data_IF_075241335310
#
_entry.id   IF_075241335310
#
_cell.length_a   1.000
_cell.length_b   1.000
_cell.length_c   1.000
_cell.angle_alpha   90.00
_cell.angle_beta   90.00
_cell.angle_gamma   90.00
#
_symmetry.space_group_name_H-M   'P 1'
#
loop_
_entity.id
_entity.type
_entity.pdbx_description
1 polymer ?
2 branched ?
3 non-polymer ?
4 non-polymer ?
5 non-polymer ?
6 water ?
#
# COMPACT_ATOMS: atom_id res chain seq x y z
N UNK A 39 -24.60 -2.10 -6.89
CA UNK A 39 -23.82 -1.27 -5.88
C UNK A 39 -23.01 -2.00 -4.80
N UNK A 40 -22.64 -3.25 -5.05
CA UNK A 40 -21.80 -4.02 -4.14
C UNK A 40 -20.57 -4.63 -4.78
N UNK A 41 -20.45 -4.55 -6.10
CA UNK A 41 -19.37 -5.26 -6.78
C UNK A 41 -18.02 -4.61 -6.52
N UNK A 42 -16.98 -5.41 -6.59
CA UNK A 42 -15.61 -4.91 -6.46
C UNK A 42 -15.23 -3.97 -7.57
N UNK A 43 -14.43 -2.97 -7.20
CA UNK A 43 -13.87 -2.07 -8.18
C UNK A 43 -12.41 -2.40 -8.42
N UNK A 44 -12.07 -2.68 -9.67
CA UNK A 44 -10.73 -3.08 -10.04
C UNK A 44 -9.79 -1.96 -10.48
N UNK A 45 -10.23 -0.72 -10.23
CA UNK A 45 -9.39 0.47 -10.35
C UNK A 45 -9.17 1.11 -8.97
N UNK A 46 -9.45 0.35 -7.90
CA UNK A 46 -9.25 0.79 -6.53
C UNK A 46 -8.26 -0.15 -5.87
N UNK A 47 -7.14 0.43 -5.45
CA UNK A 47 -5.98 -0.31 -4.94
C UNK A 47 -5.82 -0.02 -3.47
N UNK A 48 -5.74 -1.00 -2.62
CA UNK A 48 -5.61 -0.78 -1.21
C UNK A 48 -4.26 -1.35 -0.73
N UNK A 49 -3.43 -0.47 -0.17
CA UNK A 49 -2.08 -0.89 0.22
C UNK A 49 -2.11 -1.80 1.43
N UNK A 50 -1.52 -2.98 1.25
CA UNK A 50 -1.64 -4.09 2.20
C UNK A 50 -0.26 -4.51 2.66
N UNK A 51 -0.15 -4.80 3.96
CA UNK A 51 1.13 -5.13 4.60
C UNK A 51 0.99 -6.54 5.15
N UNK A 52 1.97 -7.40 4.81
CA UNK A 52 2.02 -8.82 5.14
C UNK A 52 3.13 -9.14 6.14
N UNK A 53 3.54 -8.16 6.95
CA UNK A 53 4.71 -8.29 7.79
C UNK A 53 4.39 -8.61 9.26
N UNK A 54 3.13 -8.86 9.56
CA UNK A 54 2.73 -9.16 10.95
C UNK A 54 2.92 -10.62 11.27
N UNK A 55 3.18 -10.97 12.52
CA UNK A 55 3.20 -12.40 12.89
C UNK A 55 2.34 -12.65 14.10
N UNK A 56 2.07 -13.92 14.34
CA UNK A 56 1.49 -14.33 15.60
C UNK A 56 2.19 -15.54 16.16
N UNK A 57 2.01 -15.76 17.44
CA UNK A 57 2.52 -17.00 18.02
C UNK A 57 1.90 -18.22 17.33
N UNK A 58 0.60 -18.16 17.03
CA UNK A 58 -0.08 -19.30 16.41
C UNK A 58 0.62 -19.81 15.16
N UNK A 59 1.04 -18.90 14.28
CA UNK A 59 1.55 -19.30 12.98
C UNK A 59 3.06 -19.16 12.89
N UNK A 60 3.57 -18.00 13.32
CA UNK A 60 4.98 -17.66 13.16
C UNK A 60 5.86 -18.02 14.35
N UNK A 61 5.25 -18.22 15.51
CA UNK A 61 5.99 -18.39 16.73
C UNK A 61 6.48 -17.09 17.34
N UNK A 62 6.02 -15.95 16.83
CA UNK A 62 6.41 -14.66 17.34
C UNK A 62 5.46 -13.60 16.78
N UNK A 63 5.32 -12.53 17.55
CA UNK A 63 4.61 -11.31 17.19
C UNK A 63 5.43 -10.20 16.43
N UNK A 64 5.88 -10.60 15.25
CA UNK A 64 6.61 -9.72 14.34
C UNK A 64 5.78 -8.47 13.98
N UNK A 65 6.46 -7.33 13.96
CA UNK A 65 5.91 -5.99 13.69
C UNK A 65 4.99 -5.47 14.81
N UNK A 66 4.20 -6.31 15.48
CA UNK A 66 3.53 -5.85 16.69
C UNK A 66 4.57 -5.37 17.70
N UNK A 67 5.71 -6.08 17.73
CA UNK A 67 6.96 -5.62 18.36
C UNK A 67 7.74 -4.85 17.31
N UNK A 68 8.27 -3.69 17.68
CA UNK A 68 8.93 -2.83 16.68
C UNK A 68 9.87 -1.89 17.39
N UNK A 69 11.02 -1.63 16.76
CA UNK A 69 11.93 -0.62 17.26
C UNK A 69 11.34 0.78 17.20
N UNK A 70 11.63 1.61 18.19
CA UNK A 70 11.23 3.01 18.15
C UNK A 70 12.31 3.75 17.38
N UNK A 71 11.89 4.54 16.40
CA UNK A 71 12.82 5.24 15.53
C UNK A 71 13.49 6.40 16.27
N UNK A 72 14.80 6.54 16.12
CA UNK A 72 15.45 7.74 16.64
C UNK A 72 14.96 8.99 15.89
N UNK A 73 15.05 10.11 16.59
CA UNK A 73 14.66 11.42 16.04
C UNK A 73 15.77 11.85 15.05
N UNK A 74 15.44 12.02 13.75
CA UNK A 74 16.43 12.45 12.77
C UNK A 74 17.08 13.81 13.08
N UNK A 75 16.43 14.65 13.91
CA UNK A 75 17.00 15.93 14.34
C UNK A 75 17.65 15.79 15.71
CA UNK A 81 18.60 5.04 22.74
C UNK A 81 17.09 4.91 22.94
N UNK A 82 16.34 5.01 21.84
CA UNK A 82 14.88 5.17 21.83
C UNK A 82 14.11 3.95 22.35
N UNK A 83 14.72 2.77 22.28
CA UNK A 83 14.09 1.54 22.76
C UNK A 83 13.19 0.87 21.74
N UNK A 84 12.37 -0.03 22.27
CA UNK A 84 11.50 -0.87 21.44
C UNK A 84 10.13 -1.01 22.07
N UNK A 85 9.16 -1.25 21.24
CA UNK A 85 7.81 -1.62 21.66
C UNK A 85 7.81 -3.17 21.67
N UNK A 86 7.41 -3.80 22.78
CA UNK A 86 7.66 -5.24 22.90
C UNK A 86 6.65 -6.14 22.18
N UNK A 87 5.52 -5.59 21.71
CA UNK A 87 4.57 -6.43 21.02
C UNK A 87 3.83 -7.42 21.91
N UNK A 88 3.70 -7.07 23.17
CA UNK A 88 2.86 -7.83 24.09
C UNK A 88 1.41 -7.49 23.80
N UNK A 89 0.49 -8.23 24.42
CA UNK A 89 -0.92 -7.89 24.25
C UNK A 89 -1.19 -6.44 24.64
N UNK A 90 -0.55 -6.00 25.70
CA UNK A 90 -0.77 -4.69 26.24
C UNK A 90 -0.11 -3.57 25.44
N UNK A 91 1.01 -3.86 24.81
CA UNK A 91 1.87 -2.83 24.16
C UNK A 91 2.33 -3.24 22.77
N UNK A 92 1.59 -2.76 21.78
CA UNK A 92 1.87 -3.03 20.39
C UNK A 92 2.31 -1.75 19.68
N UNK A 93 2.92 -1.92 18.50
CA UNK A 93 3.50 -0.84 17.74
C UNK A 93 2.46 -0.13 16.86
N UNK A 94 1.44 0.39 17.50
CA UNK A 94 0.37 1.15 16.85
C UNK A 94 -0.26 2.05 17.89
N UNK A 95 -0.81 3.17 17.44
CA UNK A 95 -1.64 3.99 18.32
C UNK A 95 -3.09 3.46 18.38
N UNK A 96 -3.46 2.52 17.48
CA UNK A 96 -4.75 1.86 17.47
C UNK A 96 -4.56 0.38 17.80
N UNK A 97 -5.67 -0.36 17.88
CA UNK A 97 -5.62 -1.75 18.25
C UNK A 97 -6.50 -2.58 17.33
N UNK A 98 -5.95 -3.62 16.68
CA UNK A 98 -6.74 -4.39 15.70
C UNK A 98 -7.89 -5.17 16.36
N UNK A 99 -9.05 -5.16 15.71
CA UNK A 99 -10.14 -6.07 16.08
C UNK A 99 -9.71 -7.53 16.07
N UNK A 100 -8.84 -7.89 15.13
CA UNK A 100 -8.37 -9.26 15.01
C UNK A 100 -7.23 -9.62 15.93
N UNK A 101 -6.79 -8.69 16.77
CA UNK A 101 -5.69 -8.91 17.69
C UNK A 101 -4.34 -8.93 17.00
N UNK A 102 -3.34 -9.45 17.70
CA UNK A 102 -1.97 -9.52 17.19
C UNK A 102 -1.88 -10.71 16.23
N UNK A 103 -2.34 -10.51 15.00
CA UNK A 103 -2.50 -11.56 14.03
C UNK A 103 -1.22 -11.84 13.25
N UNK A 104 -1.18 -13.04 12.66
CA UNK A 104 -0.15 -13.38 11.69
C UNK A 104 -0.66 -13.17 10.28
N UNK A 105 0.16 -12.50 9.45
CA UNK A 105 -0.12 -12.37 8.04
C UNK A 105 -0.01 -13.69 7.27
N UNK A 106 0.52 -14.73 7.92
CA UNK A 106 0.61 -16.08 7.35
C UNK A 106 -0.48 -17.01 7.87
N UNK A 107 -1.44 -16.50 8.62
CA UNK A 107 -2.52 -17.31 9.17
C UNK A 107 -3.63 -17.37 8.11
N UNK A 108 -3.85 -18.52 7.48
CA UNK A 108 -4.89 -18.57 6.43
C UNK A 108 -6.28 -18.10 6.93
N UNK A 109 -6.57 -18.30 8.21
CA UNK A 109 -7.87 -17.91 8.70
C UNK A 109 -7.98 -16.35 8.79
N UNK A 110 -6.89 -15.68 9.13
CA UNK A 110 -6.85 -14.20 9.10
C UNK A 110 -6.99 -13.73 7.67
N UNK A 111 -6.32 -14.39 6.75
CA UNK A 111 -6.36 -13.95 5.35
C UNK A 111 -7.79 -14.06 4.83
N UNK A 112 -8.52 -15.10 5.18
CA UNK A 112 -9.92 -15.20 4.79
C UNK A 112 -10.76 -13.98 5.26
N UNK A 113 -10.54 -13.65 6.52
CA UNK A 113 -11.21 -12.50 7.13
C UNK A 113 -10.82 -11.20 6.42
N UNK A 114 -9.55 -11.03 6.12
CA UNK A 114 -9.13 -9.83 5.38
C UNK A 114 -9.78 -9.77 4.01
N UNK A 115 -9.89 -10.88 3.31
CA UNK A 115 -10.51 -10.83 1.99
C UNK A 115 -11.97 -10.49 2.09
N UNK A 116 -12.65 -10.99 3.14
CA UNK A 116 -14.05 -10.60 3.35
C UNK A 116 -14.14 -9.10 3.65
N UNK A 117 -13.16 -8.52 4.33
CA UNK A 117 -13.12 -7.07 4.58
C UNK A 117 -12.94 -6.30 3.28
N UNK A 118 -12.05 -6.78 2.40
CA UNK A 118 -11.91 -6.18 1.05
C UNK A 118 -13.24 -6.20 0.31
N UNK A 119 -13.95 -7.32 0.38
CA UNK A 119 -15.26 -7.39 -0.28
C UNK A 119 -16.21 -6.35 0.31
N UNK A 120 -16.24 -6.23 1.63
CA UNK A 120 -17.09 -5.19 2.26
C UNK A 120 -16.72 -3.78 1.81
N UNK A 121 -15.42 -3.52 1.61
CA UNK A 121 -14.95 -2.22 1.23
C UNK A 121 -15.09 -1.96 -0.28
N UNK A 122 -15.33 -3.02 -1.06
CA UNK A 122 -15.44 -2.97 -2.53
C UNK A 122 -14.10 -2.67 -3.21
N UNK A 123 -12.99 -2.91 -2.48
CA UNK A 123 -11.67 -2.64 -3.02
C UNK A 123 -11.19 -3.89 -3.76
N UNK A 124 -11.12 -3.83 -5.09
CA UNK A 124 -10.81 -5.02 -5.84
C UNK A 124 -9.36 -5.39 -5.98
N UNK A 125 -8.44 -4.47 -5.65
CA UNK A 125 -7.02 -4.77 -5.80
C UNK A 125 -6.29 -4.58 -4.48
N UNK A 126 -5.58 -5.62 -4.05
CA UNK A 126 -4.71 -5.63 -2.90
C UNK A 126 -3.30 -5.33 -3.42
N UNK A 127 -2.73 -4.21 -2.96
CA UNK A 127 -1.41 -3.77 -3.42
C UNK A 127 -0.42 -4.16 -2.35
N UNK A 128 0.24 -5.30 -2.58
CA UNK A 128 1.01 -6.02 -1.56
C UNK A 128 2.42 -5.46 -1.42
N UNK A 129 2.77 -5.01 -0.22
CA UNK A 129 4.16 -4.63 0.08
C UNK A 129 5.09 -5.76 -0.26
N UNK A 130 6.24 -5.41 -0.85
CA UNK A 130 7.18 -6.43 -1.30
C UNK A 130 8.59 -5.98 -1.07
N UNK A 131 9.28 -6.75 -0.21
CA UNK A 131 10.57 -6.37 0.35
C UNK A 131 11.73 -7.23 -0.13
N UNK A 132 11.48 -8.15 -1.06
CA UNK A 132 12.54 -8.98 -1.61
C UNK A 132 13.32 -9.68 -0.49
N UNK A 133 12.58 -10.34 0.40
CA UNK A 133 13.23 -11.02 1.51
C UNK A 133 13.94 -12.30 1.09
N UNK A 134 13.52 -12.90 -0.03
CA UNK A 134 14.16 -14.10 -0.58
C UNK A 134 14.24 -15.20 0.48
N UNK A 135 13.13 -15.45 1.12
CA UNK A 135 13.07 -16.49 2.12
C UNK A 135 11.78 -17.24 1.96
N UNK A 136 11.81 -18.47 2.41
CA UNK A 136 10.68 -19.40 2.42
C UNK A 136 9.38 -18.79 2.94
N UNK A 137 9.49 -18.05 4.02
CA UNK A 137 8.33 -17.51 4.69
C UNK A 137 7.62 -16.49 3.80
N UNK A 138 8.38 -15.65 3.11
CA UNK A 138 7.81 -14.67 2.14
C UNK A 138 7.10 -15.41 1.03
N UNK A 139 7.75 -16.40 0.46
CA UNK A 139 7.18 -17.11 -0.68
C UNK A 139 5.87 -17.79 -0.26
N UNK A 140 5.87 -18.38 0.92
CA UNK A 140 4.67 -19.05 1.38
C UNK A 140 3.51 -18.05 1.54
N UNK A 141 3.81 -16.93 2.18
CA UNK A 141 2.78 -15.96 2.46
C UNK A 141 2.18 -15.35 1.17
N UNK A 142 3.03 -15.05 0.20
CA UNK A 142 2.49 -14.50 -1.06
C UNK A 142 1.53 -15.49 -1.68
N UNK A 143 1.88 -16.78 -1.72
CA UNK A 143 0.96 -17.77 -2.23
C UNK A 143 -0.33 -17.86 -1.47
N UNK A 144 -0.24 -17.79 -0.15
CA UNK A 144 -1.47 -17.82 0.67
C UNK A 144 -2.36 -16.64 0.38
N UNK A 145 -1.78 -15.47 0.23
CA UNK A 145 -2.56 -14.25 -0.05
C UNK A 145 -3.22 -14.35 -1.42
N UNK A 146 -2.49 -14.76 -2.45
CA UNK A 146 -3.09 -14.95 -3.75
C UNK A 146 -4.24 -15.96 -3.70
N UNK A 147 -4.03 -17.08 -3.03
CA UNK A 147 -5.09 -18.09 -2.93
C UNK A 147 -6.33 -17.56 -2.24
N UNK A 148 -6.14 -16.85 -1.12
CA UNK A 148 -7.30 -16.31 -0.40
C UNK A 148 -8.00 -15.24 -1.23
N UNK A 149 -7.25 -14.37 -1.86
CA UNK A 149 -7.83 -13.32 -2.70
C UNK A 149 -8.68 -13.93 -3.80
N UNK A 150 -8.22 -14.99 -4.44
CA UNK A 150 -8.95 -15.51 -5.57
C UNK A 150 -10.31 -16.04 -5.16
N UNK A 151 -10.44 -16.56 -3.94
CA UNK A 151 -11.72 -17.11 -3.51
C UNK A 151 -12.79 -16.04 -3.50
N UNK A 152 -12.40 -14.77 -3.37
CA UNK A 152 -13.30 -13.63 -3.31
C UNK A 152 -13.24 -12.71 -4.55
N UNK A 153 -12.53 -13.16 -5.60
CA UNK A 153 -12.36 -12.39 -6.84
C UNK A 153 -11.56 -11.11 -6.63
N UNK A 154 -10.77 -11.07 -5.56
CA UNK A 154 -9.85 -9.96 -5.38
C UNK A 154 -8.56 -10.23 -6.16
N UNK A 155 -7.97 -9.15 -6.65
CA UNK A 155 -6.74 -9.20 -7.41
C UNK A 155 -5.59 -8.69 -6.57
N UNK A 156 -4.38 -9.09 -6.94
CA UNK A 156 -3.16 -8.72 -6.20
C UNK A 156 -2.16 -8.14 -7.19
N UNK A 157 -1.64 -6.96 -6.81
CA UNK A 157 -0.47 -6.40 -7.49
C UNK A 157 0.59 -6.14 -6.43
N UNK A 158 1.80 -5.79 -6.87
CA UNK A 158 2.93 -5.62 -5.94
C UNK A 158 3.35 -4.16 -5.82
N UNK A 159 3.67 -3.82 -4.58
CA UNK A 159 4.18 -2.51 -4.18
C UNK A 159 5.66 -2.71 -3.86
N UNK A 160 6.51 -2.32 -4.82
CA UNK A 160 7.95 -2.61 -4.76
C UNK A 160 8.63 -1.60 -3.85
N UNK A 161 9.10 -2.10 -2.71
CA UNK A 161 9.65 -1.29 -1.66
C UNK A 161 11.13 -1.03 -1.89
N UNK A 162 11.71 -0.09 -1.10
CA UNK A 162 13.15 0.24 -1.25
C UNK A 162 14.02 -0.75 -0.52
N UNK A 163 14.12 -1.93 -1.07
CA UNK A 163 14.96 -2.99 -0.51
C UNK A 163 16.44 -2.68 -0.77
N UNK A 164 17.36 -3.34 0.01
CA UNK A 164 18.78 -2.99 -0.07
C UNK A 164 19.35 -3.15 -1.48
N UNK A 165 20.06 -2.12 -1.94
CA UNK A 165 20.72 -2.10 -3.24
C UNK A 165 19.73 -2.19 -4.40
N UNK A 166 18.45 -1.84 -4.17
CA UNK A 166 17.51 -1.83 -5.26
C UNK A 166 18.08 -0.98 -6.40
N UNK A 167 17.97 -1.48 -7.61
CA UNK A 167 18.48 -0.77 -8.78
C UNK A 167 17.70 -1.31 -9.97
N UNK A 168 17.84 -0.70 -11.16
CA UNK A 168 16.96 -1.13 -12.24
C UNK A 168 17.22 -2.55 -12.72
N UNK A 169 18.47 -3.04 -12.58
CA UNK A 169 18.77 -4.39 -13.01
C UNK A 169 18.11 -5.44 -12.10
N UNK A 170 18.32 -5.34 -10.79
CA UNK A 170 17.62 -6.27 -9.94
C UNK A 170 16.13 -6.03 -9.90
N UNK A 171 15.65 -4.81 -10.15
CA UNK A 171 14.20 -4.62 -10.31
C UNK A 171 13.70 -5.40 -11.50
N UNK A 172 14.41 -5.34 -12.63
CA UNK A 172 13.96 -6.12 -13.79
C UNK A 172 13.92 -7.59 -13.42
N UNK A 173 14.99 -8.09 -12.80
CA UNK A 173 15.02 -9.50 -12.46
C UNK A 173 13.89 -9.89 -11.54
N UNK A 174 13.56 -9.01 -10.60
CA UNK A 174 12.46 -9.26 -9.68
C UNK A 174 11.08 -9.16 -10.31
N UNK A 175 10.91 -8.24 -11.26
CA UNK A 175 9.67 -8.19 -12.03
C UNK A 175 9.51 -9.47 -12.85
N UNK A 176 10.60 -9.92 -13.49
CA UNK A 176 10.55 -11.18 -14.23
C UNK A 176 10.17 -12.31 -13.26
N UNK A 177 10.80 -12.36 -12.09
CA UNK A 177 10.52 -13.42 -11.14
C UNK A 177 9.08 -13.39 -10.69
N UNK A 178 8.56 -12.22 -10.35
CA UNK A 178 7.19 -12.14 -9.87
C UNK A 178 6.19 -12.51 -10.95
N UNK A 179 6.41 -12.04 -12.18
CA UNK A 179 5.52 -12.40 -13.28
C UNK A 179 5.62 -13.91 -13.58
N UNK A 180 6.83 -14.46 -13.58
CA UNK A 180 7.00 -15.89 -13.83
C UNK A 180 6.32 -16.72 -12.74
N UNK A 181 6.52 -16.36 -11.48
CA UNK A 181 6.00 -17.16 -10.38
C UNK A 181 4.50 -17.03 -10.25
N UNK A 182 4.00 -15.79 -10.39
CA UNK A 182 2.61 -15.47 -10.00
C UNK A 182 1.74 -15.01 -11.14
N UNK A 183 2.31 -14.72 -12.31
CA UNK A 183 1.53 -14.14 -13.40
C UNK A 183 0.39 -14.99 -13.90
N UNK A 184 0.52 -16.32 -13.75
CA UNK A 184 -0.58 -17.19 -14.17
C UNK A 184 -1.55 -17.51 -13.04
N UNK A 185 -1.32 -16.98 -11.83
CA UNK A 185 -2.27 -17.20 -10.77
C UNK A 185 -3.52 -16.41 -11.15
N UNK A 186 -4.72 -16.98 -10.94
CA UNK A 186 -5.95 -16.28 -11.31
C UNK A 186 -6.18 -14.94 -10.59
N UNK A 187 -5.56 -14.74 -9.41
CA UNK A 187 -5.71 -13.50 -8.69
C UNK A 187 -4.68 -12.45 -9.08
N UNK A 188 -3.71 -12.75 -9.95
CA UNK A 188 -2.71 -11.76 -10.31
C UNK A 188 -3.36 -10.64 -11.13
N UNK A 189 -3.17 -9.40 -10.70
CA UNK A 189 -3.80 -8.28 -11.36
C UNK A 189 -3.22 -7.95 -12.74
N UNK A 190 -4.11 -7.66 -13.70
CA UNK A 190 -3.71 -6.99 -14.93
C UNK A 190 -4.72 -5.90 -15.24
N UNK A 191 -4.22 -4.83 -15.85
CA UNK A 191 -5.02 -3.71 -16.32
C UNK A 191 -4.78 -3.66 -17.83
N UNK A 192 -5.84 -3.84 -18.60
CA UNK A 192 -5.77 -3.87 -20.07
C UNK A 192 -4.60 -4.75 -20.58
N UNK A 193 -4.44 -5.90 -19.94
CA UNK A 193 -3.42 -6.86 -20.34
C UNK A 193 -2.07 -6.77 -19.68
N UNK A 194 -1.85 -5.74 -18.87
CA UNK A 194 -0.54 -5.51 -18.27
C UNK A 194 -0.57 -5.64 -16.76
N UNK A 195 0.42 -6.31 -16.18
CA UNK A 195 0.61 -6.16 -14.73
C UNK A 195 0.81 -4.70 -14.34
N UNK A 196 0.62 -4.39 -13.06
CA UNK A 196 0.87 -3.02 -12.56
C UNK A 196 1.72 -3.13 -11.30
N UNK A 197 2.74 -2.28 -11.21
CA UNK A 197 3.54 -2.20 -9.99
C UNK A 197 3.57 -0.76 -9.52
N UNK A 198 3.45 -0.58 -8.20
CA UNK A 198 3.74 0.70 -7.54
C UNK A 198 5.18 0.66 -7.07
N UNK A 199 5.92 1.76 -7.23
CA UNK A 199 7.31 1.81 -6.83
C UNK A 199 7.50 2.86 -5.76
N UNK A 200 7.69 2.40 -4.52
CA UNK A 200 7.80 3.32 -3.40
C UNK A 200 9.16 4.00 -3.40
N UNK A 201 9.19 5.29 -3.08
CA UNK A 201 10.42 6.08 -3.01
C UNK A 201 11.24 5.89 -4.29
N UNK A 202 10.54 5.98 -5.42
CA UNK A 202 11.16 5.81 -6.72
C UNK A 202 12.24 6.83 -7.02
N UNK A 203 12.17 8.00 -6.36
CA UNK A 203 13.15 9.08 -6.55
C UNK A 203 14.56 8.69 -6.08
N UNK A 204 14.67 7.59 -5.34
CA UNK A 204 15.98 7.10 -4.91
C UNK A 204 16.79 6.53 -6.09
N UNK A 205 16.15 6.35 -7.24
CA UNK A 205 16.81 5.90 -8.48
C UNK A 205 16.66 7.02 -9.50
N UNK A 206 17.78 7.38 -10.13
CA UNK A 206 17.82 8.47 -11.06
C UNK A 206 17.01 8.17 -12.31
N UNK A 207 16.39 9.20 -12.94
CA UNK A 207 15.70 8.98 -14.21
C UNK A 207 16.57 8.32 -15.28
N UNK A 208 17.87 8.63 -15.33
CA UNK A 208 18.71 8.02 -16.36
C UNK A 208 18.78 6.51 -16.19
N UNK A 209 18.70 6.00 -14.97
CA UNK A 209 18.64 4.58 -14.73
C UNK A 209 17.24 4.03 -15.08
N UNK A 210 16.18 4.70 -14.61
CA UNK A 210 14.83 4.28 -14.95
C UNK A 210 14.62 4.14 -16.45
N UNK A 211 15.18 5.08 -17.24
CA UNK A 211 15.01 5.07 -18.69
C UNK A 211 15.48 3.76 -19.31
N UNK A 212 16.52 3.16 -18.73
CA UNK A 212 17.07 1.92 -19.24
C UNK A 212 16.10 0.76 -19.15
N UNK A 213 15.23 0.82 -18.15
CA UNK A 213 14.22 -0.18 -17.89
C UNK A 213 12.89 0.14 -18.57
N UNK A 214 12.53 1.42 -18.65
CA UNK A 214 11.18 1.84 -18.93
C UNK A 214 10.97 2.57 -20.25
N UNK A 215 12.02 3.07 -20.87
CA UNK A 215 11.86 3.56 -22.24
C UNK A 215 11.78 2.37 -23.19
N UNK A 216 11.03 2.46 -24.29
CA UNK A 216 11.04 1.37 -25.26
C UNK A 216 12.42 1.09 -25.84
N UNK A 217 13.30 2.08 -25.85
CA UNK A 217 14.65 1.92 -26.34
C UNK A 217 15.67 1.61 -25.28
N UNK A 218 15.25 1.46 -24.04
CA UNK A 218 16.19 1.29 -22.97
C UNK A 218 16.99 0.01 -23.07
N UNK A 219 18.23 0.08 -22.58
CA UNK A 219 19.15 -1.02 -22.64
C UNK A 219 18.61 -2.34 -22.09
N UNK A 220 17.80 -2.25 -21.04
CA UNK A 220 17.20 -3.45 -20.42
C UNK A 220 15.69 -3.30 -20.37
N UNK A 221 15.12 -2.79 -21.45
CA UNK A 221 13.71 -2.46 -21.44
C UNK A 221 12.83 -3.67 -21.13
N UNK A 222 11.72 -3.38 -20.47
CA UNK A 222 10.60 -4.29 -20.37
C UNK A 222 9.56 -4.04 -21.43
N UNK A 223 9.64 -2.93 -22.15
CA UNK A 223 8.57 -2.64 -23.12
C UNK A 223 8.64 -3.63 -24.27
N UNK A 224 7.45 -4.08 -24.72
CA UNK A 224 7.30 -5.04 -25.79
C UNK A 224 7.82 -6.42 -25.47
N UNK A 225 8.10 -6.71 -24.22
CA UNK A 225 8.53 -8.01 -23.76
C UNK A 225 7.40 -8.70 -23.03
N UNK A 226 7.63 -9.96 -22.69
CA UNK A 226 6.70 -10.71 -21.86
C UNK A 226 6.53 -10.12 -20.47
N UNK A 227 7.42 -9.21 -20.08
CA UNK A 227 7.48 -8.70 -18.72
C UNK A 227 7.11 -7.25 -18.63
N UNK A 228 6.46 -6.72 -19.69
CA UNK A 228 5.99 -5.35 -19.70
C UNK A 228 4.97 -5.18 -18.57
N UNK A 229 4.89 -3.97 -18.03
CA UNK A 229 4.01 -3.67 -16.92
C UNK A 229 3.77 -2.16 -16.85
N UNK A 230 2.65 -1.79 -16.25
CA UNK A 230 2.41 -0.40 -15.88
C UNK A 230 3.21 -0.09 -14.63
N UNK A 231 4.13 0.86 -14.71
CA UNK A 231 5.04 1.20 -13.62
C UNK A 231 4.62 2.56 -13.08
N UNK A 232 4.22 2.58 -11.83
CA UNK A 232 3.62 3.76 -11.19
C UNK A 232 4.61 4.29 -10.15
N UNK A 233 5.24 5.43 -10.46
CA UNK A 233 6.22 6.01 -9.59
C UNK A 233 5.62 6.95 -8.56
N UNK A 234 6.38 7.30 -7.55
CA UNK A 234 5.90 8.14 -6.45
C UNK A 234 6.12 9.63 -6.76
N UNK A 235 5.06 10.38 -6.94
CA UNK A 235 5.15 11.84 -7.07
C UNK A 235 5.23 12.44 -5.69
N UNK A 236 6.36 13.05 -5.35
CA UNK A 236 6.58 13.68 -4.04
C UNK A 236 6.42 15.20 -4.07
N UNK A 237 7.39 15.89 -4.66
CA UNK A 237 7.54 17.33 -4.46
C UNK A 237 6.90 18.15 -5.57
N UNK A 238 7.44 19.34 -5.86
CA UNK A 238 6.75 20.29 -6.70
C UNK A 238 6.80 19.86 -8.16
N UNK A 239 5.90 20.40 -9.00
CA UNK A 239 5.90 20.05 -10.41
C UNK A 239 7.22 20.31 -11.11
N UNK A 240 7.93 21.37 -10.71
CA UNK A 240 9.20 21.68 -11.37
C UNK A 240 10.20 20.52 -11.29
N UNK A 241 10.16 19.77 -10.19
CA UNK A 241 10.98 18.58 -10.05
C UNK A 241 10.28 17.32 -10.60
N UNK A 242 9.01 17.16 -10.28
CA UNK A 242 8.37 15.88 -10.55
C UNK A 242 8.03 15.69 -12.01
N UNK A 243 7.62 16.76 -12.72
CA UNK A 243 7.24 16.60 -14.13
C UNK A 243 8.39 16.01 -14.95
N UNK A 244 9.59 16.64 -14.90
CA UNK A 244 10.67 16.04 -15.69
C UNK A 244 11.11 14.70 -15.16
N UNK A 245 11.05 14.49 -13.84
CA UNK A 245 11.40 13.20 -13.31
C UNK A 245 10.54 12.09 -13.95
N UNK A 246 9.23 12.27 -13.91
CA UNK A 246 8.32 11.26 -14.40
C UNK A 246 8.49 11.03 -15.91
N UNK A 247 8.62 12.13 -16.66
CA UNK A 247 8.81 12.02 -18.10
C UNK A 247 10.11 11.33 -18.44
N UNK A 248 11.19 11.76 -17.80
CA UNK A 248 12.53 11.28 -18.12
C UNK A 248 12.73 9.84 -17.64
N UNK A 249 12.00 9.44 -16.61
CA UNK A 249 12.05 8.06 -16.11
C UNK A 249 11.17 7.10 -16.89
N UNK A 250 10.24 7.63 -17.70
CA UNK A 250 9.35 6.80 -18.51
C UNK A 250 8.37 5.97 -17.68
N UNK A 251 8.02 6.47 -16.49
CA UNK A 251 6.94 5.81 -15.76
C UNK A 251 5.64 5.93 -16.53
N UNK A 252 4.79 4.93 -16.33
CA UNK A 252 3.45 4.96 -16.94
C UNK A 252 2.49 5.83 -16.18
N UNK A 253 2.80 6.13 -14.92
CA UNK A 253 1.91 6.91 -14.10
C UNK A 253 2.57 7.20 -12.77
N UNK A 254 1.77 7.75 -11.86
CA UNK A 254 2.28 8.15 -10.58
C UNK A 254 1.20 8.08 -9.54
N UNK A 255 1.64 7.88 -8.29
CA UNK A 255 0.80 7.85 -7.10
C UNK A 255 1.44 8.73 -6.05
N UNK A 256 0.73 8.95 -4.94
CA UNK A 256 1.20 9.92 -3.95
C UNK A 256 1.50 9.32 -2.58
N UNK A 257 0.92 8.15 -2.30
CA UNK A 257 1.03 7.34 -1.09
C UNK A 257 0.52 8.00 0.21
N UNK A 258 1.12 9.12 0.64
CA UNK A 258 0.98 9.53 2.03
C UNK A 258 -0.46 9.82 2.38
N UNK A 259 -0.90 9.25 3.52
CA UNK A 259 -2.24 9.50 4.01
C UNK A 259 -2.42 10.86 4.64
N UNK A 260 -1.31 11.50 5.04
CA UNK A 260 -1.32 12.77 5.73
C UNK A 260 -1.32 13.94 4.75
N UNK A 261 -2.43 14.67 4.71
CA UNK A 261 -2.53 15.80 3.77
C UNK A 261 -1.42 16.79 4.06
N UNK A 262 -0.83 17.27 2.99
CA UNK A 262 0.19 18.29 3.12
C UNK A 262 1.56 17.79 3.50
N UNK A 263 1.73 16.49 3.71
CA UNK A 263 3.06 15.98 4.02
C UNK A 263 4.04 16.25 2.86
N UNK A 264 3.56 16.06 1.64
CA UNK A 264 4.30 16.42 0.44
C UNK A 264 3.35 17.24 -0.44
N UNK A 265 3.91 17.87 -1.47
CA UNK A 265 3.10 18.50 -2.50
C UNK A 265 2.10 17.49 -3.09
N UNK A 266 2.58 16.28 -3.36
CA UNK A 266 1.74 15.27 -3.97
C UNK A 266 0.59 14.82 -3.10
N UNK A 267 0.78 14.86 -1.77
CA UNK A 267 -0.27 14.45 -0.84
C UNK A 267 -1.07 15.66 -0.36
N UNK A 268 -1.05 16.75 -1.09
CA UNK A 268 -1.89 17.92 -0.81
C UNK A 268 -3.04 17.93 -1.82
N UNK A 269 -4.25 17.53 -1.40
CA UNK A 269 -5.28 17.28 -2.40
C UNK A 269 -5.72 18.44 -3.26
N UNK A 270 -5.51 19.68 -2.81
CA UNK A 270 -5.81 20.81 -3.71
C UNK A 270 -4.91 20.84 -4.96
N UNK A 271 -3.83 20.07 -4.99
CA UNK A 271 -3.01 19.95 -6.18
C UNK A 271 -3.48 18.92 -7.17
N UNK A 272 -4.46 18.11 -6.78
CA UNK A 272 -4.81 16.94 -7.59
C UNK A 272 -5.46 17.28 -8.94
N UNK A 273 -6.29 18.31 -9.00
CA UNK A 273 -6.86 18.70 -10.31
C UNK A 273 -5.74 19.02 -11.30
N UNK A 274 -4.75 19.82 -10.88
CA UNK A 274 -3.61 20.20 -11.74
C UNK A 274 -2.73 19.01 -12.09
N UNK A 275 -2.52 18.13 -11.12
CA UNK A 275 -1.75 16.94 -11.38
C UNK A 275 -2.42 16.03 -12.41
N UNK A 276 -3.74 15.89 -12.29
CA UNK A 276 -4.49 15.11 -13.26
C UNK A 276 -4.43 15.74 -14.65
N UNK A 277 -4.57 17.06 -14.73
CA UNK A 277 -4.47 17.76 -16.02
C UNK A 277 -3.15 17.44 -16.69
N UNK A 278 -2.07 17.54 -15.93
CA UNK A 278 -0.74 17.25 -16.48
C UNK A 278 -0.65 15.78 -16.91
N UNK A 279 -1.18 14.89 -16.07
CA UNK A 279 -1.16 13.47 -16.40
C UNK A 279 -1.85 13.22 -17.73
N UNK A 280 -3.06 13.76 -17.88
CA UNK A 280 -3.81 13.57 -19.11
C UNK A 280 -3.07 14.11 -20.33
N UNK A 281 -2.49 15.30 -20.19
CA UNK A 281 -1.73 15.92 -21.30
C UNK A 281 -0.49 15.11 -21.69
N UNK A 282 0.04 14.29 -20.78
CA UNK A 282 1.30 13.59 -21.00
C UNK A 282 1.14 12.07 -21.05
N UNK A 283 -0.10 11.59 -21.16
CA UNK A 283 -0.37 10.18 -21.29
C UNK A 283 0.03 9.35 -20.09
N UNK A 284 -0.09 9.93 -18.89
CA UNK A 284 0.28 9.25 -17.66
C UNK A 284 -0.97 8.94 -16.85
N UNK A 285 -0.91 7.86 -16.07
CA UNK A 285 -1.99 7.43 -15.20
C UNK A 285 -1.75 7.99 -13.78
N UNK A 286 -2.61 8.87 -13.30
CA UNK A 286 -2.51 9.40 -11.95
C UNK A 286 -3.41 8.59 -11.04
N UNK A 287 -2.83 8.05 -9.97
CA UNK A 287 -3.52 7.24 -8.98
C UNK A 287 -3.32 7.90 -7.61
N UNK A 288 -4.10 8.95 -7.30
CA UNK A 288 -3.91 9.60 -6.00
C UNK A 288 -4.17 8.65 -4.87
N UNK A 289 -3.49 8.85 -3.75
CA UNK A 289 -3.68 8.02 -2.57
C UNK A 289 -4.48 8.80 -1.53
N UNK A 290 -5.51 8.14 -0.99
CA UNK A 290 -6.38 8.71 0.02
C UNK A 290 -6.28 7.84 1.26
N UNK A 291 -6.39 8.45 2.43
CA UNK A 291 -6.43 7.69 3.66
C UNK A 291 -7.27 8.34 4.72
N UNK A 292 -7.52 7.59 5.81
CA UNK A 292 -8.49 8.02 6.80
C UNK A 292 -7.92 8.90 7.91
N UNK A 293 -6.60 8.98 7.98
CA UNK A 293 -5.91 9.70 9.03
C UNK A 293 -4.46 9.25 9.03
N UNK A 294 -3.71 9.78 10.01
CA UNK A 294 -2.31 9.41 10.17
C UNK A 294 -1.92 9.64 11.61
N UNK A 295 -1.23 8.67 12.22
CA UNK A 295 -0.56 8.91 13.49
C UNK A 295 0.41 7.77 13.71
N UNK A 296 1.69 8.12 13.92
CA UNK A 296 2.75 7.13 14.02
C UNK A 296 3.57 7.33 15.27
N UNK A 297 3.04 8.00 16.30
CA UNK A 297 3.88 8.44 17.40
C UNK A 297 4.28 7.34 18.37
N UNK A 298 3.67 6.15 18.35
CA UNK A 298 4.23 5.04 19.15
C UNK A 298 5.62 4.68 18.64
N UNK A 299 5.78 4.59 17.32
CA UNK A 299 7.09 4.25 16.74
C UNK A 299 7.95 5.44 16.38
N UNK A 300 7.36 6.61 16.21
CA UNK A 300 8.10 7.84 15.83
C UNK A 300 7.61 8.95 16.73
N UNK A 301 8.03 8.96 18.03
CA UNK A 301 7.44 9.91 19.00
C UNK A 301 7.68 11.37 18.68
N UNK A 302 8.71 11.63 17.89
CA UNK A 302 9.09 12.96 17.43
C UNK A 302 8.30 13.46 16.22
N UNK A 303 7.42 12.62 15.65
CA UNK A 303 6.76 12.92 14.37
C UNK A 303 5.33 13.43 14.52
N UNK A 304 5.01 14.04 15.66
CA UNK A 304 3.66 14.47 15.91
C UNK A 304 3.10 15.48 14.96
N UNK A 305 3.94 16.28 14.29
CA UNK A 305 3.42 17.26 13.35
C UNK A 305 2.70 16.63 12.14
N UNK A 306 2.94 15.33 11.88
CA UNK A 306 2.30 14.63 10.76
C UNK A 306 0.96 14.05 11.16
N UNK A 307 0.59 14.10 12.45
CA UNK A 307 -0.71 13.59 12.85
C UNK A 307 -1.83 14.27 12.09
N UNK A 308 -2.74 13.46 11.58
CA UNK A 308 -3.99 13.94 11.00
C UNK A 308 -5.11 13.20 11.66
N UNK A 309 -5.99 13.94 12.34
CA UNK A 309 -7.08 13.38 13.11
C UNK A 309 -8.19 12.85 12.21
N UNK A 310 -8.81 11.73 12.61
CA UNK A 310 -9.84 11.10 11.77
C UNK A 310 -11.18 11.83 11.80
N UNK A 311 -11.46 12.55 12.88
CA UNK A 311 -12.72 13.28 13.07
C UNK A 311 -13.94 12.47 12.65
N UNK A 312 -14.05 11.27 13.18
CA UNK A 312 -15.26 10.44 12.97
C UNK A 312 -15.57 10.18 11.50
N UNK A 313 -14.53 10.16 10.71
CA UNK A 313 -14.65 9.90 9.27
C UNK A 313 -14.59 11.12 8.37
N UNK A 314 -14.66 12.31 8.95
CA UNK A 314 -14.73 13.49 8.11
C UNK A 314 -13.44 13.72 7.34
N UNK A 315 -12.30 13.37 7.92
CA UNK A 315 -11.02 13.49 7.19
C UNK A 315 -11.02 12.59 5.94
N UNK A 316 -11.41 11.34 6.13
CA UNK A 316 -11.42 10.38 5.03
C UNK A 316 -12.36 10.87 3.93
N UNK A 317 -13.54 11.31 4.33
CA UNK A 317 -14.54 11.81 3.35
C UNK A 317 -13.96 12.96 2.53
N UNK A 318 -13.30 13.90 3.21
CA UNK A 318 -12.76 15.05 2.50
C UNK A 318 -11.71 14.62 1.47
N UNK A 319 -10.84 13.70 1.85
CA UNK A 319 -9.75 13.31 0.98
C UNK A 319 -10.27 12.50 -0.21
N UNK A 320 -11.18 11.56 0.06
CA UNK A 320 -11.75 10.73 -1.01
C UNK A 320 -12.52 11.62 -2.00
N UNK A 321 -13.28 12.58 -1.46
CA UNK A 321 -14.03 13.47 -2.34
C UNK A 321 -13.10 14.22 -3.29
N UNK A 322 -11.97 14.70 -2.80
CA UNK A 322 -11.00 15.41 -3.65
C UNK A 322 -10.46 14.52 -4.74
N UNK A 323 -10.16 13.26 -4.42
CA UNK A 323 -9.70 12.36 -5.48
C UNK A 323 -10.72 12.19 -6.58
N UNK A 324 -11.98 11.97 -6.20
CA UNK A 324 -13.03 11.77 -7.18
C UNK A 324 -13.26 13.03 -8.00
N UNK A 325 -13.25 14.19 -7.34
CA UNK A 325 -13.41 15.46 -8.04
C UNK A 325 -12.30 15.77 -9.02
N UNK A 326 -11.11 15.24 -8.79
CA UNK A 326 -10.00 15.46 -9.69
C UNK A 326 -10.22 14.74 -11.02
N UNK A 327 -11.13 13.78 -11.07
CA UNK A 327 -11.46 13.13 -12.33
C UNK A 327 -10.48 12.06 -12.74
N UNK A 328 -9.89 11.36 -11.79
CA UNK A 328 -8.92 10.32 -12.04
C UNK A 328 -9.60 9.02 -12.42
N UNK A 329 -8.78 8.14 -13.01
CA UNK A 329 -9.16 6.83 -13.48
C UNK A 329 -9.01 5.70 -12.49
N UNK A 330 -8.29 5.97 -11.42
CA UNK A 330 -7.93 4.95 -10.44
C UNK A 330 -7.57 5.70 -9.15
N UNK A 331 -7.84 5.03 -8.02
CA UNK A 331 -7.56 5.58 -6.70
C UNK A 331 -6.85 4.51 -5.86
N UNK A 332 -5.91 4.96 -5.04
CA UNK A 332 -5.25 4.05 -4.11
C UNK A 332 -5.59 4.51 -2.69
N UNK A 333 -5.64 3.52 -1.80
CA UNK A 333 -6.04 3.74 -0.40
C UNK A 333 -4.85 3.37 0.50
N UNK A 334 -4.42 4.37 1.27
CA UNK A 334 -3.37 4.23 2.26
C UNK A 334 -4.03 4.30 3.62
N UNK A 335 -4.35 3.16 4.25
CA UNK A 335 -3.92 1.80 3.89
C UNK A 335 -4.96 0.83 4.38
N UNK A 336 -4.81 -0.43 3.96
CA UNK A 336 -5.59 -1.46 4.64
C UNK A 336 -5.15 -1.59 6.09
N UNK A 337 -3.82 -1.76 6.27
CA UNK A 337 -3.30 -2.24 7.56
C UNK A 337 -1.87 -1.82 7.83
N UNK A 338 -1.55 -0.54 7.56
CA UNK A 338 -0.29 0.03 8.07
C UNK A 338 -0.64 0.57 9.48
N UNK A 339 -0.63 -0.36 10.44
CA UNK A 339 -1.01 -0.05 11.81
C UNK A 339 0.00 0.85 12.47
N UNK A 340 1.27 0.78 12.07
CA UNK A 340 2.28 1.64 12.69
C UNK A 340 2.02 3.09 12.42
N UNK A 341 1.44 3.40 11.25
CA UNK A 341 1.22 4.76 10.82
C UNK A 341 -0.20 5.22 11.02
N UNK A 342 -1.08 4.36 11.56
CA UNK A 342 -2.42 4.77 11.90
C UNK A 342 -3.22 5.18 10.70
N UNK A 343 -2.91 4.64 9.52
CA UNK A 343 -3.64 4.94 8.32
C UNK A 343 -4.64 3.83 7.95
N UNK A 344 -4.75 2.80 8.79
CA UNK A 344 -5.50 1.62 8.40
C UNK A 344 -7.00 1.86 8.34
N UNK A 345 -7.64 1.18 7.37
CA UNK A 345 -9.09 1.07 7.35
C UNK A 345 -9.56 -0.25 7.98
N UNK A 346 -8.63 -1.17 8.24
CA UNK A 346 -8.98 -2.43 8.90
C UNK A 346 -9.64 -2.13 10.23
N UNK A 347 -10.65 -2.93 10.64
CA UNK A 347 -11.33 -2.70 11.91
C UNK A 347 -10.40 -2.65 13.09
N UNK A 348 -10.63 -1.65 13.95
CA UNK A 348 -9.96 -1.39 15.20
C UNK A 348 -10.98 -1.37 16.31
N UNK A 349 -10.56 -1.71 17.52
CA UNK A 349 -11.45 -1.75 18.68
C UNK A 349 -10.90 -0.89 19.80
N UNK A 350 -11.80 -0.39 20.67
CA UNK A 350 -11.32 0.28 21.87
C UNK A 350 -10.52 -0.68 22.73
N UNK A 351 -9.44 -0.18 23.32
CA UNK A 351 -8.64 -0.99 24.23
C UNK A 351 -7.81 -0.07 25.10
N UNK A 352 -7.88 -0.35 26.40
CA UNK A 352 -7.01 0.30 27.33
C UNK A 352 -6.35 -0.79 28.13
N UNK A 353 -5.03 -0.83 28.06
CA UNK A 353 -4.28 -1.79 28.81
C UNK A 353 -3.55 -1.09 29.92
N UNK A 354 -2.83 -1.85 30.71
CA UNK A 354 -2.03 -1.27 31.77
C UNK A 354 -0.87 -0.46 31.20
N UNK A 355 -0.52 -0.66 29.92
CA UNK A 355 0.62 0.01 29.33
C UNK A 355 0.27 1.19 28.40
N UNK A 356 -0.93 1.21 27.81
CA UNK A 356 -1.25 2.24 26.81
C UNK A 356 -2.73 2.34 26.67
N UNK A 357 -3.22 3.56 26.45
CA UNK A 357 -4.61 3.79 26.12
C UNK A 357 -4.67 4.02 24.60
N UNK A 358 -5.24 3.08 23.84
CA UNK A 358 -5.20 3.16 22.40
C UNK A 358 -6.29 4.15 21.92
N UNK A 359 -6.02 4.75 20.77
CA UNK A 359 -7.09 5.39 20.01
C UNK A 359 -8.02 4.35 19.44
N UNK A 360 -9.20 4.78 18.98
CA UNK A 360 -10.20 3.89 18.43
C UNK A 360 -11.08 4.70 17.49
N UNK A 361 -12.09 4.04 16.91
CA UNK A 361 -12.94 4.68 15.93
C UNK A 361 -14.06 5.51 16.52
N UNK A 362 -14.03 5.72 17.86
CA UNK A 362 -14.77 6.80 18.54
C UNK A 362 -16.23 6.62 18.37
N UNK A 363 -16.92 7.55 17.71
CA UNK A 363 -18.32 7.37 17.58
C UNK A 363 -18.71 6.43 16.50
N UNK A 364 -17.75 5.96 15.72
CA UNK A 364 -18.01 4.99 14.65
C UNK A 364 -17.72 3.59 15.15
N UNK A 365 -18.40 2.60 14.54
CA UNK A 365 -18.17 1.18 14.80
C UNK A 365 -16.87 0.67 14.17
N UNK A 366 -16.37 -0.50 14.63
CA UNK A 366 -15.07 -0.98 14.10
C UNK A 366 -14.99 -1.11 12.59
N UNK A 367 -16.07 -1.50 11.91
CA UNK A 367 -16.06 -1.65 10.45
C UNK A 367 -16.45 -0.41 9.67
N UNK A 368 -16.52 0.74 10.36
CA UNK A 368 -16.98 1.95 9.69
C UNK A 368 -16.13 2.32 8.49
N UNK A 369 -14.79 2.20 8.60
CA UNK A 369 -13.97 2.60 7.48
C UNK A 369 -14.08 1.66 6.30
N UNK A 370 -14.38 0.38 6.53
CA UNK A 370 -14.69 -0.53 5.43
C UNK A 370 -15.98 -0.10 4.73
N UNK A 371 -17.04 0.12 5.51
CA UNK A 371 -18.29 0.46 4.85
C UNK A 371 -18.25 1.85 4.22
N UNK A 372 -17.49 2.79 4.82
CA UNK A 372 -17.35 4.10 4.19
C UNK A 372 -16.51 4.05 2.92
N UNK A 373 -15.52 3.14 2.90
CA UNK A 373 -14.80 2.92 1.64
C UNK A 373 -15.77 2.48 0.54
N UNK A 374 -16.67 1.56 0.89
CA UNK A 374 -17.62 1.05 -0.11
C UNK A 374 -18.49 2.19 -0.65
N UNK A 375 -18.88 3.11 0.24
CA UNK A 375 -19.64 4.29 -0.15
C UNK A 375 -18.88 5.08 -1.19
N UNK A 376 -17.59 5.37 -0.89
CA UNK A 376 -16.77 6.16 -1.81
C UNK A 376 -16.45 5.42 -3.10
N UNK A 377 -16.25 4.11 -3.07
CA UNK A 377 -16.08 3.35 -4.29
C UNK A 377 -17.30 3.55 -5.19
N UNK A 378 -18.50 3.50 -4.60
CA UNK A 378 -19.71 3.76 -5.39
C UNK A 378 -19.70 5.13 -6.04
N UNK A 379 -19.32 6.16 -5.26
CA UNK A 379 -19.23 7.52 -5.84
C UNK A 379 -18.17 7.61 -6.93
N UNK A 380 -17.04 6.91 -6.73
CA UNK A 380 -16.00 6.89 -7.75
C UNK A 380 -16.54 6.24 -9.04
N UNK A 381 -17.24 5.12 -8.92
CA UNK A 381 -17.78 4.43 -10.09
C UNK A 381 -18.79 5.27 -10.80
N UNK A 382 -19.57 6.03 -10.03
CA UNK A 382 -20.59 6.89 -10.59
C UNK A 382 -19.94 7.92 -11.50
N UNK A 383 -18.70 8.33 -11.16
CA UNK A 383 -17.86 9.29 -11.87
C UNK A 383 -17.08 8.77 -13.07
N UNK A 384 -16.98 7.44 -13.22
CA UNK A 384 -16.06 6.82 -14.22
C UNK A 384 -16.74 6.80 -15.55
X LIG B 1 10.54 10.69 4.51
X LIG B 1 10.17 9.21 4.32
X LIG B 1 10.26 8.83 2.86
X LIG B 1 9.42 9.78 2.02
X LIG B 1 9.81 11.23 2.29
X LIG B 1 8.90 12.19 1.57
X LIG B 1 11.92 10.84 4.22
X LIG B 1 8.81 9.04 4.77
X LIG B 1 9.90 7.46 2.63
X LIG B 1 9.61 9.56 0.62
X LIG B 1 9.74 11.53 3.69
X LIG B 1 9.33 13.55 1.65
X LIG B 2 8.66 8.26 5.95
X LIG B 2 7.18 7.97 6.10
X LIG B 2 6.42 9.21 6.52
X LIG B 2 7.02 9.81 7.78
X LIG B 2 8.51 10.09 7.52
X LIG B 2 9.18 10.55 8.82
X LIG B 2 7.11 6.98 7.13
X LIG B 2 5.03 8.91 6.72
X LIG B 2 6.35 11.03 8.18
X LIG B 2 9.19 8.90 7.10
X LIG B 2 10.53 10.92 8.56
X LIG C 1 22.99 2.43 -20.53
X LIG C 1 23.46 2.93 -19.48
X LIG C 1 22.60 1.28 -20.54
X LIG C 1 22.96 3.22 -21.77
X LIG D 1 4.71 2.49 4.13
X LIG D 1 7.01 1.59 3.79
X LIG D 1 6.43 2.67 6.03
X LIG D 1 5.03 2.83 5.56
X LIG D 1 8.15 1.51 2.93
X LIG D 1 5.92 2.50 3.20
X LIG D 1 5.47 2.11 1.79
X LIG D 1 4.73 0.88 1.79
X LIG D 1 7.52 2.18 5.10
X LIG D 1 8.24 1.13 5.81
X LIG D 1 5.88 4.04 5.77
X LIG E 1 9.15 1.62 6.81
X LIG E 1 10.14 0.48 7.14
X LIG E 1 9.50 -0.67 7.85
X LIG E 1 8.82 -0.16 9.11
X LIG E 1 7.78 0.88 8.67
X LIG E 1 7.04 1.48 9.86
X LIG E 1 10.74 -0.02 5.94
X LIG E 1 10.52 -1.63 8.24
X LIG E 1 8.13 -1.25 9.73
X LIG E 1 8.49 1.97 8.03
X LIG E 1 6.06 2.43 9.43
#
# INVERSE_FOLDING_TARGET
>A
MGSSHHHHHHSSGLVPRGSHMDDNNPSNSENNGGNNNLGTELDYDTFCFYYDWYGSEAIDGQYRHWAHAIAPDPNGGSGQNPGTIPGTQESIASNFYPQLGRYSSSDPNILTKHMDMFVMARTGVLALTWWNEQDETEAKRIGLILDAADKKKIKVCFHLEPYPSRNVQNLRENIVKLITRYGNHPAFYRKDGKPLFFIYDSYLIEPSEWEKLLSPGGSITIRNTAYDALMIGLWTSSPTVQRPFILNAHFDGFYTYFAATGFTYGSTPTNWVSMQKWAKENGKIFIPSVGPGYIDTRIRPWNGSVIRTRTDGQYYDAMYRKAIEAGVSAISITSFNEWHEGSQIEPAVPYTSSEFTYLDYENREPDYYLTRTAYWVGKFRESKQ
>B hetero
1 MAN C1 C2 C3 C4 C5 C6 O1 O2 O3 O4 O5 O6
2 MAN C1 C2 C3 C4 C5 C6 O2 O3 O4 O5 O6
>C hetero
1 ACT C O OXT CH3
>D hetero
1 GDQ C7 C4 C2 C1 O4 C5 C6 O6 C3 O3 N2
>E hetero
1 GLC C1 C2 C3 C4 C5 C6 O2 O3 O4 O5 O6
#
